data_IF_359813090647
#
_entry.id   IF_359813090647
#
_cell.length_a   1.000
_cell.length_b   1.000
_cell.length_c   1.000
_cell.angle_alpha   90.00
_cell.angle_beta   90.00
_cell.angle_gamma   90.00
#
_symmetry.space_group_name_H-M   'P 1'
#
loop_
_entity.id
_entity.type
_entity.pdbx_description
1 polymer ?
#
# COMPACT_ATOMS: atom_id res chain seq x y z
N UNK A 1 -2.95 -21.79 -3.14
CA UNK A 1 -3.24 -20.86 -3.48
C UNK A 1 -3.77 -20.47 -3.99
N UNK A 2 -5.40 -18.95 -4.27
CA UNK A 2 -5.92 -18.48 -5.79
C UNK A 2 -4.52 -18.45 -6.07
N UNK A 3 -4.63 -18.08 -7.54
CA UNK A 3 -4.14 -17.55 -8.25
C UNK A 3 -4.43 -16.02 -8.21
N UNK A 4 -3.24 -14.82 -8.26
CA UNK A 4 -3.57 -13.93 -8.12
C UNK A 4 -3.13 -12.97 -9.32
N UNK A 5 -4.32 -12.52 -9.72
CA UNK A 5 -4.40 -11.65 -11.07
C UNK A 5 -3.86 -10.57 -11.01
N UNK A 6 -2.51 -10.31 -11.79
CA UNK A 6 -2.04 -8.98 -12.30
C UNK A 6 -2.23 -8.57 -13.36
N UNK A 7 -3.20 -8.51 -14.23
CA UNK A 7 -3.23 -7.51 -15.04
C UNK A 7 -4.82 -7.94 -14.92
N UNK A 8 -6.03 -6.84 -15.64
CA UNK A 8 -7.56 -7.46 -16.16
C UNK A 8 -7.70 -6.00 -17.65
N UNK A 9 -8.52 -6.76 -18.65
CA UNK A 9 -9.19 -5.84 -19.58
C UNK A 9 -9.76 -4.64 -18.35
N UNK A 10 -9.92 -3.53 -19.30
CA UNK A 10 -10.54 -2.55 -19.15
C UNK A 10 -12.23 -2.16 -19.24
N UNK A 11 -12.78 -3.22 -19.90
CA UNK A 11 -13.97 -3.85 -20.12
C UNK A 11 -14.55 -4.49 -18.96
N UNK A 12 -13.52 -5.30 -18.29
CA UNK A 12 -13.96 -6.27 -17.05
C UNK A 12 -13.63 -5.75 -15.46
N UNK A 13 -13.07 -4.27 -15.54
CA UNK A 13 -12.84 -4.00 -14.35
C UNK A 13 -14.08 -3.63 -13.67
N UNK A 14 -14.36 -4.31 -12.46
CA UNK A 14 -15.83 -3.70 -11.47
C UNK A 14 -15.43 -1.88 -11.12
N UNK A 15 -16.78 -1.72 -11.02
CA UNK A 15 -17.15 -0.66 -10.28
C UNK A 15 -16.25 -0.08 -8.42
N UNK A 16 -15.82 0.81 -8.69
CA UNK A 16 -14.69 1.28 -7.70
C UNK A 16 -15.74 0.73 -6.12
N UNK A 17 -15.18 0.03 -4.55
CA UNK A 17 -15.65 -0.27 -3.95
C UNK A 17 -15.92 -1.99 -4.51
N UNK A 18 -16.11 -2.28 -5.09
CA UNK A 18 -16.31 -3.86 -5.81
C UNK A 18 -15.06 -4.84 -5.27
N UNK A 19 -15.19 -5.89 -5.30
CA UNK A 19 -14.53 -7.16 -5.13
C UNK A 19 -13.37 -7.18 -6.47
N UNK A 20 -11.88 -6.95 -5.99
CA UNK A 20 -10.67 -7.32 -7.12
C UNK A 20 -10.27 -8.06 -6.60
N UNK A 21 -9.29 -8.66 -6.99
CA UNK A 21 -7.75 -9.36 -6.83
C UNK A 21 -8.05 -9.63 -5.53
N UNK A 22 -9.07 -10.52 -5.20
CA UNK A 22 -9.10 -10.94 -3.48
C UNK A 22 -9.23 -9.47 -2.86
N UNK A 23 -9.04 -8.37 -2.87
CA UNK A 23 -9.65 -7.47 -1.96
C UNK A 23 -10.31 -6.28 -2.84
N UNK A 24 -10.60 -5.15 -2.42
CA UNK A 24 -11.64 -3.64 -2.43
C UNK A 24 -10.95 -2.88 -3.56
N UNK A 25 -11.45 -3.26 -4.87
CA UNK A 25 -10.75 -2.11 -5.90
C UNK A 25 -11.20 -0.71 -5.33
N UNK A 26 -9.76 -0.03 -5.16
CA UNK A 26 -10.24 1.36 -4.56
C UNK A 26 -10.19 2.37 -5.80
N UNK A 27 -9.41 2.73 -6.81
CA UNK A 27 -9.03 3.86 -7.90
C UNK A 27 -7.97 3.49 -9.10
N UNK A 28 -8.40 3.87 -10.02
CA UNK A 28 -7.33 4.11 -11.24
C UNK A 28 -6.28 4.80 -11.14
N UNK A 29 -5.43 4.48 -11.09
CA UNK A 29 -4.58 5.66 -10.64
C UNK A 29 -2.74 4.93 -12.02
N UNK A 30 -1.70 5.62 -12.39
CA UNK A 30 -1.04 5.79 -13.52
C UNK A 30 0.58 5.07 -12.33
N UNK A 31 1.19 4.28 -12.50
CA UNK A 31 2.64 4.34 -12.45
C UNK A 31 3.29 4.07 -13.76
N UNK A 32 4.88 4.06 -13.62
CA UNK A 32 5.34 4.70 -15.18
C UNK A 32 4.84 4.47 -16.18
N UNK A 33 3.65 5.23 -16.63
CA UNK A 33 2.90 5.20 -17.75
C UNK A 33 2.21 4.68 -17.85
N UNK A 34 1.79 3.32 -17.27
CA UNK A 34 0.86 2.27 -17.38
C UNK A 34 -0.42 2.74 -16.31
N UNK A 35 -1.39 2.51 -16.96
CA UNK A 35 -2.57 2.68 -15.88
C UNK A 35 -2.92 0.88 -15.00
N UNK A 36 -3.57 1.62 -13.54
CA UNK A 36 -3.10 0.45 -12.80
C UNK A 36 -4.29 0.53 -11.76
N UNK A 37 -4.84 -0.72 -11.22
CA UNK A 37 -6.11 -0.65 -10.73
C UNK A 37 -5.26 -0.46 -8.71
N UNK A 38 -6.15 0.17 -7.98
CA UNK A 38 -5.34 0.12 -6.46
C UNK A 38 -5.93 -1.12 -5.84
N UNK A 39 -5.95 -1.67 -5.47
CA UNK A 39 -6.76 -2.99 -4.45
C UNK A 39 -6.35 -2.81 -3.21
N UNK A 40 -7.10 -2.85 -2.01
CA UNK A 40 -6.80 -2.77 -0.62
C UNK A 40 -7.07 -4.19 -0.29
N UNK A 41 -6.23 -4.65 0.31
CA UNK A 41 -6.61 -6.14 1.57
C UNK A 41 -7.59 -6.31 2.82
N UNK A 42 -8.10 -6.89 2.75
CA UNK A 42 -8.80 -6.75 4.22
C UNK A 42 -8.60 -6.82 5.79
N UNK A 43 -8.62 -6.75 6.47
CA UNK A 43 -7.87 -6.50 7.66
C UNK A 43 -6.75 -7.86 8.57
N UNK A 44 -7.76 -8.93 7.68
CA UNK A 44 -7.15 -9.96 8.29
C UNK A 44 -5.87 -10.34 7.54
N UNK A 45 -5.44 -9.57 6.94
CA UNK A 45 -4.14 -9.44 5.48
C UNK A 45 -3.17 -8.10 6.62
N UNK A 46 -3.54 -7.04 7.77
CA UNK A 46 -2.91 -6.34 8.36
C UNK A 46 -1.69 -7.35 8.87
N UNK A 47 -0.45 -6.27 8.73
CA UNK A 47 0.99 -6.64 9.10
C UNK A 47 1.24 -5.80 10.16
N UNK A 48 2.05 -5.97 10.94
CA UNK A 48 2.75 -5.13 12.22
C UNK A 48 4.50 -5.71 11.93
N UNK A 49 4.98 -4.21 11.92
CA UNK A 49 6.56 -4.16 12.33
C UNK A 49 7.17 -3.20 11.82
N UNK A 50 8.60 -3.09 12.12
CA UNK A 50 9.64 -2.11 11.78
C UNK A 50 9.12 -1.83 10.43
N UNK A 51 9.30 -0.71 10.02
CA UNK A 51 9.26 -0.04 8.39
C UNK A 51 10.42 -0.73 7.75
N UNK A 52 12.20 -0.77 8.54
CA UNK A 52 13.41 -0.95 8.14
C UNK A 52 14.55 -0.57 9.41
N UNK A 53 15.54 -1.11 8.74
CA UNK A 53 17.02 -0.70 10.27
C UNK A 53 16.78 1.00 10.32
N UNK A 54 17.20 1.37 10.68
CA UNK A 54 17.91 2.84 11.28
C UNK A 54 18.65 3.34 11.14
N UNK A 55 18.50 4.31 10.57
CA UNK A 55 20.20 5.19 9.66
C UNK A 55 20.39 4.75 7.91
N UNK A 56 19.95 3.43 7.90
CA UNK A 56 20.12 3.15 6.18
C UNK A 56 19.00 3.34 5.01
N UNK A 57 19.68 4.58 4.23
CA UNK A 57 18.77 4.80 3.08
C UNK A 57 17.67 3.53 2.33
N UNK A 58 16.93 3.92 1.91
CA UNK A 58 16.63 2.99 1.16
C UNK A 58 15.56 3.67 0.53
N UNK A 59 16.32 3.92 -1.33
CA UNK A 59 15.49 4.19 -2.44
C UNK A 59 13.77 4.40 -2.47
N UNK A 60 13.08 5.38 -2.60
CA UNK A 60 11.77 5.00 -2.60
C UNK A 60 11.50 6.26 -3.46
N UNK A 61 9.78 5.73 -3.94
CA UNK A 61 8.75 6.22 -4.94
C UNK A 61 7.90 6.85 -3.83
N UNK A 62 6.81 8.20 -4.97
CA UNK A 62 6.01 8.48 -4.17
C UNK A 62 4.69 7.87 -4.62
N UNK A 63 4.96 7.24 -5.72
CA UNK A 63 3.56 6.35 -6.22
C UNK A 63 3.74 4.93 -6.63
N UNK A 64 4.91 4.42 -6.40
CA UNK A 64 4.90 3.00 -6.91
C UNK A 64 5.44 2.45 -5.64
N UNK A 65 4.36 1.99 -5.06
CA UNK A 65 4.68 1.35 -3.43
C UNK A 65 5.25 -0.11 -3.66
N UNK A 66 4.89 -0.52 -4.82
CA UNK A 66 5.46 -2.39 -5.31
C UNK A 66 7.11 -1.92 -5.08
N UNK A 67 7.43 -1.25 -6.29
CA UNK A 67 9.01 -1.31 -6.04
C UNK A 67 9.51 -0.75 -4.49
N UNK A 68 9.06 0.03 -3.77
CA UNK A 68 9.27 0.64 -3.07
C UNK A 68 9.35 -0.58 -2.00
N UNK A 69 8.56 -1.81 -1.62
CA UNK A 69 8.59 -2.57 -0.91
C UNK A 69 9.66 -3.67 -1.00
N UNK A 70 9.82 -3.63 -2.40
CA UNK A 70 10.87 -4.61 -3.01
C UNK A 70 12.13 -4.15 -2.30
N UNK A 71 12.18 -2.73 -2.48
CA UNK A 71 13.59 -2.29 -2.04
C UNK A 71 13.49 -2.45 -0.37
N UNK A 72 12.44 -2.32 0.37
CA UNK A 72 12.58 -2.07 2.11
C UNK A 72 13.23 -3.99 2.04
N UNK A 73 12.68 -4.92 1.50
CA UNK A 73 12.60 -6.45 1.69
C UNK A 73 14.45 -6.88 1.28
N UNK A 74 14.90 -6.00 0.16
CA UNK A 74 16.22 -5.95 -0.42
C UNK A 74 17.03 -5.22 0.96
N UNK A 75 16.64 -4.28 1.50
CA UNK A 75 17.67 -3.64 2.90
C UNK A 75 17.07 -4.62 3.87
N UNK A 76 16.30 -5.64 3.73
CA UNK A 76 16.32 -6.76 5.10
C UNK A 76 15.20 -6.24 5.61
N UNK A 77 13.88 -5.33 5.45
CA UNK A 77 12.28 -5.01 6.10
C UNK A 77 12.18 -6.66 6.27
N UNK A 78 11.50 -6.80 7.43
CA UNK A 78 10.81 -8.54 7.66
C UNK A 78 9.32 -8.36 7.15
N UNK A 79 8.89 -6.74 7.48
CA UNK A 79 7.18 -6.38 7.71
C UNK A 79 7.30 -6.53 5.95
N UNK A 80 7.82 -5.96 4.79
CA UNK A 80 7.89 -5.73 3.33
C UNK A 80 7.87 -7.17 3.09
N UNK A 81 8.97 -8.33 3.43
CA UNK A 81 8.90 -9.30 3.33
C UNK A 81 7.88 -10.24 3.17
N UNK A 82 7.32 -9.81 4.54
CA UNK A 82 5.70 -10.91 4.66
C UNK A 82 4.92 -10.63 3.82
N UNK A 83 4.98 -9.14 3.43
CA UNK A 83 3.44 -8.34 2.45
C UNK A 83 3.80 -8.85 1.03
N UNK A 84 5.13 -9.26 1.00
CA UNK A 84 4.95 -9.25 -0.84
C UNK A 84 4.76 -11.14 -0.81
N UNK A 85 5.48 -11.85 0.10
CA UNK A 85 4.93 -12.97 -0.07
C UNK A 85 3.15 -13.59 -0.19
N UNK A 86 2.58 -12.22 0.36
CA UNK A 86 0.57 -12.19 -0.05
C UNK A 86 0.69 -11.96 -1.48
N UNK A 87 1.71 -11.79 -2.25
CA UNK A 87 1.74 -10.74 -3.06
C UNK A 87 1.23 -9.55 -3.70
N UNK A 88 1.59 -8.75 -2.88
CA UNK A 88 0.96 -7.75 -2.29
C UNK A 88 1.79 -6.75 -1.82
N UNK A 89 1.79 -5.36 -1.62
CA UNK A 89 2.86 -4.47 -1.32
C UNK A 89 2.61 -3.18 -0.50
N UNK A 90 3.22 -2.62 0.75
CA UNK A 90 2.68 -1.84 1.33
C UNK A 90 2.44 -0.44 0.84
N UNK A 91 1.36 0.56 0.45
CA UNK A 91 1.04 1.64 0.13
C UNK A 91 2.24 2.27 -0.17
N UNK A 92 2.30 3.19 -1.14
CA UNK A 92 3.16 4.28 -1.34
C UNK A 92 2.28 5.60 -1.03
N UNK A 93 2.77 6.37 -0.44
CA UNK A 93 2.30 8.15 -0.37
C UNK A 93 0.89 8.61 -1.01
N UNK A 94 0.91 8.43 -2.39
CA UNK A 94 -0.13 8.26 -2.85
C UNK A 94 -0.91 7.43 -3.00
N UNK A 95 -0.65 6.41 -2.64
CA UNK A 95 -1.98 5.15 -2.66
C UNK A 95 -2.82 5.16 -1.34
N UNK A 96 -1.65 5.61 -0.02
CA UNK A 96 -2.52 5.77 0.65
C UNK A 96 -3.39 7.40 0.57
N UNK A 97 -2.83 8.50 -0.13
CA UNK A 97 -4.14 9.77 -0.36
C UNK A 97 -5.04 8.71 -1.03
N UNK A 98 -5.29 7.72 -1.95
CA UNK A 98 -6.14 7.15 -2.65
C UNK A 98 -7.24 6.63 -1.64
N UNK A 99 -6.67 5.78 -0.84
CA UNK A 99 -7.27 4.71 0.48
C UNK A 99 -8.37 5.93 0.60
N UNK A 100 -7.69 6.83 1.32
CA UNK A 100 -8.03 8.06 1.98
C UNK A 100 -9.56 8.93 1.30
N UNK A 101 -9.44 8.98 0.17
CA UNK A 101 -10.04 9.46 -0.53
C UNK A 101 -11.18 8.26 -0.90
N UNK A 102 -11.02 7.31 -0.62
CA UNK A 102 -11.79 5.89 -1.59
C UNK A 102 -12.66 5.87 -0.03
N UNK A 103 -12.17 5.96 1.35
CA UNK A 103 -12.23 5.76 2.71
C UNK A 103 -13.66 6.90 2.93
N UNK A 104 -13.39 8.01 2.53
CA UNK A 104 -14.26 9.46 2.35
C UNK A 104 -15.49 9.45 1.52
N UNK A 105 -15.21 8.60 0.55
CA UNK A 105 -16.37 8.35 -0.19
C UNK A 105 -17.59 6.98 0.06
N UNK A 106 -17.14 6.47 1.17
CA UNK A 106 -17.59 5.22 1.36
C UNK A 106 -17.28 4.12 0.97
N UNK A 107 -16.45 3.71 -0.29
CA UNK A 107 -15.96 2.42 -1.13
C UNK A 107 -14.97 1.38 -0.10
N UNK A 108 -14.90 2.22 1.05
CA UNK A 108 -13.92 1.13 2.02
C UNK A 108 -14.31 1.97 3.45
N UNK A 109 -14.42 0.26 4.36
CA UNK A 109 -14.92 1.08 5.40
C UNK A 109 -14.37 0.49 6.92
N UNK A 110 -13.31 -0.57 6.53
CA UNK A 110 -12.55 -1.76 7.45
C UNK A 110 -11.05 -0.94 7.80
N UNK A 111 -10.95 0.42 7.69
CA UNK A 111 -10.01 0.65 7.93
C UNK A 111 -9.56 1.33 9.25
N UNK A 112 -8.95 1.37 9.77
CA UNK A 112 -9.12 1.78 11.28
C UNK A 112 -8.23 3.37 11.69
N UNK A 113 -9.13 4.10 12.50
CA UNK A 113 -8.68 5.48 12.64
C UNK A 113 -8.31 5.55 14.14
N UNK A 114 -8.10 4.84 14.69
CA UNK A 114 -6.94 4.78 16.35
C UNK A 114 -5.54 4.03 16.11
N UNK A 115 -5.09 4.70 14.78
CA UNK A 115 -3.40 4.22 14.40
C UNK A 115 -3.04 5.10 13.25
N UNK A 116 -1.59 4.91 13.16
CA UNK A 116 -0.98 4.86 11.87
C UNK A 116 -0.59 3.81 11.19
N UNK A 117 -0.94 4.22 10.01
CA UNK A 117 -0.25 2.65 8.83
C UNK A 117 1.04 3.28 7.90
N UNK A 118 2.42 2.47 8.18
CA UNK A 118 3.06 2.74 7.42
C UNK A 118 2.99 2.67 5.72
N UNK A 119 3.26 3.71 5.36
CA UNK A 119 3.32 3.92 4.13
C UNK A 119 4.82 3.60 3.83
N UNK A 120 5.17 3.11 2.27
CA UNK A 120 6.62 2.01 1.78
C UNK A 120 7.45 3.31 1.23
N UNK A 121 7.52 4.46 1.31
CA UNK A 121 8.20 5.74 0.94
C UNK A 121 9.22 6.13 2.51
N UNK A 122 10.49 6.08 1.97
CA UNK A 122 10.84 6.76 3.20
C UNK A 122 11.03 8.21 2.94
N UNK A 123 11.26 8.98 4.06
CA UNK A 123 11.38 10.52 4.30
C UNK A 123 13.01 10.68 4.28
N UNK A 124 13.31 10.55 5.03
CA UNK A 124 14.82 9.93 5.48
C UNK A 124 15.77 8.68 5.88
N UNK A 125 17.14 8.49 5.98
CA UNK A 125 17.67 7.62 6.73
C UNK A 125 16.68 7.48 8.11
N UNK A 126 15.90 7.84 9.12
CA UNK A 126 15.93 8.00 10.14
C UNK A 126 14.22 7.27 10.02
N UNK A 127 13.41 8.15 9.21
CA UNK A 127 12.03 8.69 9.27
C UNK A 127 11.07 7.85 7.91
N UNK A 128 10.05 7.41 8.38
CA UNK A 128 9.65 6.93 6.97
C UNK A 128 7.93 7.30 7.41
N UNK A 129 7.49 7.66 5.61
CA UNK A 129 5.94 8.11 6.12
C UNK A 129 5.05 7.28 6.47
N UNK A 130 3.61 7.76 7.32
CA UNK A 130 2.48 7.00 7.85
C UNK A 130 1.26 7.37 7.30
N UNK A 131 0.33 6.47 7.01
CA UNK A 131 -1.17 7.60 7.42
C UNK A 131 -1.96 7.36 8.35
N UNK A 132 -2.24 8.62 8.84
CA UNK A 132 -3.37 8.11 9.87
C UNK A 132 -5.18 7.97 8.83
N UNK A 133 -5.86 7.42 9.38
CA UNK A 133 -7.20 7.27 8.54
C UNK A 133 -8.23 8.08 8.99
N UNK A 134 -8.13 8.71 10.27
CA UNK A 134 -9.27 9.17 11.58
C UNK A 134 -9.40 10.58 10.57
N UNK A 135 -8.28 11.27 10.65
CA UNK A 135 -8.14 12.39 9.91
C UNK A 135 -7.75 12.67 8.09
N UNK A 136 -7.06 11.73 7.86
CA UNK A 136 -5.93 12.10 6.53
C UNK A 136 -5.16 12.52 6.89
N UNK A 137 -3.89 12.56 8.05
CA UNK A 137 -3.09 13.14 7.92
C UNK A 137 -1.69 12.06 7.25
N UNK A 138 -0.81 12.42 6.38
CA UNK A 138 0.24 12.24 6.04
C UNK A 138 1.39 12.69 6.40
N UNK A 139 2.26 11.89 7.55
CA UNK A 139 3.33 12.06 8.25
C UNK A 139 4.56 11.13 8.32
N UNK A 140 5.30 11.52 9.29
CA UNK A 140 6.26 10.81 9.30
C UNK A 140 6.66 9.89 10.63
N UNK A 141 6.99 8.96 10.68
CA UNK A 141 7.95 8.23 12.43
C UNK A 141 8.81 7.65 11.86
N UNK A 142 9.65 7.65 13.43
CA UNK A 142 10.97 6.64 13.37
C UNK A 142 10.78 5.28 12.73
N UNK A 143 11.42 5.20 11.71
CA UNK A 143 11.19 3.85 10.98
C UNK A 143 12.03 2.22 11.34
N UNK A 144 12.02 2.55 12.97
CA UNK A 144 12.59 1.61 13.91
C UNK A 144 11.09 1.00 14.63
N UNK A 145 10.44 2.00 15.03
CA UNK A 145 9.28 1.62 15.62
C UNK A 145 8.37 0.57 14.95
N UNK A 146 7.48 0.10 15.84
CA UNK A 146 6.53 -0.79 14.94
C UNK A 146 5.48 -0.46 14.84
N UNK A 147 4.37 -0.29 13.84
CA UNK A 147 3.49 -0.28 12.95
C UNK A 147 2.90 -0.72 12.29
N UNK A 148 1.43 -0.83 11.99
CA UNK A 148 0.91 -1.27 11.05
C UNK A 148 0.83 -1.06 9.22
N UNK A 149 1.40 -2.28 8.54
CA UNK A 149 0.80 -1.68 7.21
C UNK A 149 -0.96 -2.70 6.76
N UNK A 150 -1.11 -1.92 6.20
CA UNK A 150 -2.36 -2.82 5.32
C UNK A 150 -1.92 -2.61 3.81
N UNK A 151 -1.85 -4.44 3.42
CA UNK A 151 -1.29 -4.55 1.94
C UNK A 151 -2.33 -4.08 0.85
N UNK A 152 -1.66 -3.58 0.21
CA UNK A 152 -2.66 -3.54 -0.90
C UNK A 152 -1.98 -3.76 -2.47
N UNK A 153 -2.68 -4.47 -3.62
CA UNK A 153 -2.23 -5.10 -4.75
C UNK A 153 -2.40 -3.94 -6.07
N UNK A 154 -1.56 -4.08 -7.03
CA UNK A 154 -1.84 -3.56 -8.03
C UNK A 154 -1.49 -3.88 -9.43
N UNK A 155 -3.43 -4.18 -9.38
CA UNK A 155 -3.57 -4.81 -11.10
C UNK A 155 -3.05 -3.76 -12.66
N UNK A 156 -2.33 -4.40 -13.35
CA UNK A 156 -2.60 -3.40 -14.42
C UNK A 156 -3.99 -3.72 -15.23
N UNK A 157 -4.07 -2.67 -15.80
CA UNK A 157 -5.29 -2.05 -16.91
C UNK A 157 -4.32 -2.30 -18.21
N UNK A 158 -5.45 -3.32 -19.01
CA UNK A 158 -5.31 -3.79 -20.22
C UNK A 158 -6.12 -3.13 -20.95
N UNK A 159 -5.96 -2.15 -22.06
CA UNK A 159 -6.63 -1.28 -23.09
C UNK A 159 -7.92 -2.03 -23.66
#
# INVERSE_FOLDING_TARGET
>A
MTEIITSISAAELPARGQPLAGGTFVERYWVNAQERALVMLGPEYELEGAWGEYGLDVLTHYVDGLANTRAMAEAGSELAKKVLELGAHIAAPLEGQLLMAAKHAGLITDLREDRFYWLSAQHSAYTAYTMDFGVGWQTTSGKDGERVARPVRSVLILQ
#
